data_IF_813129948112
#
_entry.id   IF_813129948112
#
_cell.length_a   1.000
_cell.length_b   1.000
_cell.length_c   1.000
_cell.angle_alpha   90.00
_cell.angle_beta   90.00
_cell.angle_gamma   90.00
#
_symmetry.space_group_name_H-M   'P 1'
#
loop_
_entity.id
_entity.type
_entity.pdbx_description
1 polymer ?
#
# COMPACT_ATOMS: atom_id res chain seq x y z
N UNK A 1 1.57 -3.85 -21.24
CA UNK A 1 1.35 -4.56 -22.87
C UNK A 1 0.52 -5.38 -23.26
N UNK A 2 -0.81 -5.04 -24.54
CA UNK A 2 -1.51 -5.87 -24.72
C UNK A 2 -0.76 -6.70 -25.32
N UNK A 3 -0.05 -6.69 -26.48
CA UNK A 3 1.01 -7.24 -27.20
C UNK A 3 1.73 -8.20 -26.44
N UNK A 4 2.19 -7.67 -25.31
CA UNK A 4 3.46 -9.33 -24.68
C UNK A 4 2.18 -9.48 -24.08
N UNK A 5 0.42 -9.75 -23.71
CA UNK A 5 -0.23 -10.82 -23.09
C UNK A 5 -0.63 -11.72 -24.37
N UNK A 6 -0.73 -10.98 -25.46
CA UNK A 6 -1.27 -11.62 -27.07
C UNK A 6 -0.26 -12.64 -27.47
N UNK A 7 1.19 -12.42 -27.46
CA UNK A 7 1.92 -12.52 -27.73
C UNK A 7 2.03 -14.47 -26.89
N UNK A 8 2.17 -14.28 -25.56
CA UNK A 8 2.08 -15.29 -24.92
C UNK A 8 1.11 -16.29 -25.23
N UNK A 9 -0.09 -15.55 -25.29
CA UNK A 9 -1.22 -16.28 -25.39
C UNK A 9 -1.49 -17.48 -27.12
N UNK A 10 -0.62 -17.10 -28.05
CA UNK A 10 -0.68 -17.04 -29.39
C UNK A 10 0.92 -18.21 -29.26
N UNK A 11 1.68 -17.72 -29.15
CA UNK A 11 2.65 -19.10 -28.46
C UNK A 11 2.46 -19.86 -28.16
N UNK A 12 0.93 -20.18 -26.70
CA UNK A 12 0.83 -21.24 -26.54
C UNK A 12 -0.61 -22.05 -27.33
N UNK A 13 -0.82 -21.40 -28.23
CA UNK A 13 -1.59 -21.54 -28.77
C UNK A 13 -1.16 -22.55 -30.32
N UNK A 14 -0.15 -21.89 -30.53
CA UNK A 14 0.82 -22.10 -31.79
C UNK A 14 1.51 -23.61 -31.67
N UNK A 15 2.04 -23.62 -30.60
CA UNK A 15 2.86 -24.80 -29.69
C UNK A 15 1.71 -25.72 -29.59
N UNK A 16 0.52 -25.87 -29.32
CA UNK A 16 -0.61 -26.75 -29.51
C UNK A 16 -0.54 -27.46 -31.02
N UNK A 17 -1.49 -26.19 -31.57
CA UNK A 17 -1.55 -26.99 -32.78
C UNK A 17 -0.31 -27.53 -33.93
N UNK A 18 1.08 -26.71 -33.62
CA UNK A 18 2.16 -27.75 -34.40
C UNK A 18 2.55 -28.97 -33.41
N UNK A 19 1.82 -29.51 -32.46
CA UNK A 19 1.79 -31.06 -32.16
C UNK A 19 0.79 -31.45 -32.57
N UNK A 20 -0.82 -31.25 -32.66
CA UNK A 20 -1.49 -32.01 -33.51
C UNK A 20 -1.16 -32.23 -35.00
N UNK A 21 -0.55 -30.84 -35.49
CA UNK A 21 0.18 -31.10 -37.01
C UNK A 21 1.29 -32.43 -37.00
N UNK A 22 2.18 -32.67 -36.22
CA UNK A 22 3.00 -33.57 -36.06
C UNK A 22 2.37 -35.27 -36.61
N UNK A 23 1.29 -35.03 -35.23
CA UNK A 23 0.46 -36.86 -35.45
C UNK A 23 -0.64 -36.68 -37.19
N UNK A 24 -0.64 -35.55 -37.52
CA UNK A 24 -1.56 -35.36 -38.49
C UNK A 24 -2.71 -35.46 -38.63
N UNK A 25 -2.87 -35.64 -37.56
CA UNK A 25 -4.94 -35.96 -37.32
C UNK A 25 -6.05 -35.20 -37.58
N UNK A 26 -5.59 -34.13 -38.07
CA UNK A 26 -6.48 -33.12 -38.17
C UNK A 26 -6.12 -32.43 -39.27
N UNK A 27 -5.95 -33.30 -40.73
CA UNK A 27 -6.28 -32.97 -41.48
C UNK A 27 -7.07 -31.85 -42.31
N UNK A 28 -7.82 -31.93 -42.16
CA UNK A 28 -8.99 -30.48 -42.55
C UNK A 28 -8.94 -29.05 -41.62
N UNK A 29 -7.93 -29.08 -40.82
CA UNK A 29 -7.65 -28.02 -39.82
C UNK A 29 -8.68 -27.77 -38.95
N UNK A 30 -9.75 -28.78 -38.74
CA UNK A 30 -10.66 -28.20 -37.76
C UNK A 30 -10.29 -27.91 -36.02
N UNK A 31 -9.20 -28.55 -35.71
CA UNK A 31 -8.29 -27.91 -34.30
C UNK A 31 -7.78 -27.34 -34.56
N UNK A 32 -7.25 -26.43 -35.73
CA UNK A 32 -6.63 -25.19 -35.57
C UNK A 32 -7.53 -23.81 -35.92
N UNK A 33 -9.15 -24.05 -36.26
CA UNK A 33 -9.96 -23.03 -35.98
C UNK A 33 -10.45 -23.07 -34.99
N UNK A 34 -10.38 -24.16 -34.05
CA UNK A 34 -10.95 -23.83 -32.77
C UNK A 34 -10.24 -23.22 -31.90
N UNK A 35 -9.02 -23.33 -31.79
CA UNK A 35 -7.78 -22.99 -30.70
C UNK A 35 -7.92 -21.52 -31.71
N UNK A 36 -8.04 -20.95 -32.90
CA UNK A 36 -7.96 -19.71 -33.27
C UNK A 36 -9.28 -18.74 -32.70
N UNK A 37 -10.25 -19.25 -33.14
CA UNK A 37 -11.79 -18.59 -32.12
C UNK A 37 -11.53 -18.96 -30.21
N UNK A 38 -10.92 -19.29 -29.77
CA UNK A 38 -10.00 -19.46 -28.44
C UNK A 38 -9.38 -18.28 -28.13
N UNK A 39 -8.52 -18.04 -29.34
CA UNK A 39 -7.90 -16.86 -29.13
C UNK A 39 -8.51 -15.21 -29.07
N UNK A 40 -9.34 -15.32 -30.05
CA UNK A 40 -10.27 -14.06 -30.46
C UNK A 40 -11.13 -13.95 -29.51
N UNK A 41 -11.62 -15.39 -28.59
CA UNK A 41 -12.59 -14.66 -27.93
C UNK A 41 -12.17 -14.19 -26.31
N UNK A 42 -10.65 -14.62 -26.10
CA UNK A 42 -10.18 -14.19 -25.19
C UNK A 42 -9.11 -12.98 -25.90
N UNK A 43 -9.01 -12.49 -26.82
CA UNK A 43 -8.86 -11.04 -27.40
C UNK A 43 -9.50 -9.80 -27.12
N UNK A 44 -10.99 -10.31 -27.55
CA UNK A 44 -12.30 -9.62 -27.55
C UNK A 44 -12.42 -9.19 -26.10
N UNK A 45 -12.17 -10.52 -25.04
CA UNK A 45 -12.57 -9.93 -23.25
C UNK A 45 -11.41 -9.42 -22.79
N UNK A 46 -9.96 -9.42 -23.35
CA UNK A 46 -9.11 -8.16 -23.41
C UNK A 46 -9.20 -7.02 -23.61
N UNK A 47 -9.63 -6.50 -25.03
CA UNK A 47 -9.82 -5.13 -25.23
C UNK A 47 -11.19 -4.66 -24.89
N UNK A 48 -12.21 -5.67 -24.17
CA UNK A 48 -13.82 -5.05 -23.37
C UNK A 48 -12.72 -4.15 -22.74
N UNK A 49 -13.42 -2.89 -21.78
CA UNK A 49 -13.09 -2.07 -21.21
C UNK A 49 -13.82 -2.81 -19.42
N UNK A 50 -13.18 -2.45 -18.69
CA UNK A 50 -13.87 -2.99 -17.43
C UNK A 50 -15.05 -2.12 -17.05
N UNK A 51 -16.20 -2.89 -16.72
CA UNK A 51 -17.39 -2.63 -16.51
C UNK A 51 -17.68 -1.52 -15.24
N UNK A 52 -18.20 0.05 -15.66
CA UNK A 52 -17.77 1.23 -14.70
C UNK A 52 -18.61 0.45 -13.81
N UNK A 53 -17.22 0.65 -12.20
CA UNK A 53 -17.67 -0.03 -11.40
C UNK A 53 -18.98 1.42 -10.62
N UNK A 54 -19.78 0.82 -10.04
CA UNK A 54 -20.90 1.69 -9.20
C UNK A 54 -20.05 2.42 -7.85
N UNK A 55 -20.86 3.67 -7.92
CA UNK A 55 -19.74 4.54 -6.82
C UNK A 55 -19.80 3.79 -5.35
N UNK A 56 -19.11 2.99 -4.81
CA UNK A 56 -19.22 2.78 -3.52
C UNK A 56 -19.71 3.37 -2.61
N UNK A 57 -21.00 3.84 -1.92
CA UNK A 57 -21.44 4.99 -1.13
C UNK A 57 -20.04 4.64 0.25
N UNK A 58 -20.10 5.78 0.80
CA UNK A 58 -19.82 5.63 2.34
C UNK A 58 -20.33 5.26 2.89
N UNK A 59 -19.75 4.59 4.04
CA UNK A 59 -20.88 4.47 5.06
C UNK A 59 -21.53 4.71 5.82
N UNK A 60 -22.92 4.70 6.05
CA UNK A 60 -23.52 5.62 7.11
C UNK A 60 -22.90 6.23 8.14
N UNK A 61 -22.71 7.33 8.30
CA UNK A 61 -22.38 7.86 9.89
C UNK A 61 -22.94 7.91 10.78
N UNK A 62 -23.02 6.46 11.19
CA UNK A 62 -23.45 5.56 12.54
C UNK A 62 -22.35 5.54 13.51
N UNK A 63 -22.51 6.19 14.97
CA UNK A 63 -21.23 5.70 15.70
C UNK A 63 -21.98 4.35 16.42
N UNK A 64 -20.91 3.47 16.32
CA UNK A 64 -21.21 2.25 17.07
C UNK A 64 -20.16 2.20 18.21
N UNK A 65 -20.78 1.75 19.39
CA UNK A 65 -19.83 1.27 20.23
C UNK A 65 -18.42 0.28 19.73
N UNK A 66 -17.56 1.02 20.29
CA UNK A 66 -16.25 0.61 20.10
C UNK A 66 -15.82 -0.89 20.35
N UNK A 67 -15.63 -1.72 20.23
CA UNK A 67 -14.72 -3.23 19.91
C UNK A 67 -13.07 -2.86 21.52
N UNK A 68 -13.56 -3.09 22.91
CA UNK A 68 -12.24 -2.22 23.60
C UNK A 68 -11.47 -3.98 23.35
N UNK A 69 -10.07 -4.02 22.97
CA UNK A 69 -9.81 -5.31 22.74
C UNK A 69 -8.38 -4.79 23.85
N UNK A 70 -7.56 -5.54 24.96
CA UNK A 70 -6.67 -5.14 25.68
C UNK A 70 -5.26 -6.11 25.19
N UNK A 71 -5.11 -7.59 24.39
CA UNK A 71 -4.24 -8.05 23.95
C UNK A 71 -3.18 -7.44 23.12
N UNK A 72 -1.59 -8.40 23.54
CA UNK A 72 -0.33 -7.75 23.53
C UNK A 72 -0.14 -7.08 21.76
N UNK A 73 -0.91 -8.01 20.59
CA UNK A 73 -1.01 -7.82 18.89
C UNK A 73 -1.66 -6.03 19.03
N UNK A 74 -2.58 -6.13 19.73
CA UNK A 74 -3.79 -5.09 20.07
C UNK A 74 -3.46 -3.66 20.24
N UNK A 75 -2.45 -4.01 21.29
CA UNK A 75 -1.92 -3.36 22.25
C UNK A 75 -0.86 -1.94 20.99
N UNK A 76 0.08 -2.95 20.39
CA UNK A 76 1.18 -2.85 19.57
C UNK A 76 0.84 -2.23 18.23
N UNK A 77 -0.05 -2.35 18.13
CA UNK A 77 -0.98 -1.60 16.63
C UNK A 77 -1.56 -0.34 17.53
N UNK A 78 -2.47 -0.78 18.60
CA UNK A 78 -2.85 1.16 19.29
C UNK A 78 -1.50 1.93 19.46
N UNK A 79 0.07 1.26 19.81
CA UNK A 79 0.57 1.97 20.00
C UNK A 79 1.40 3.12 18.95
N UNK A 80 1.35 1.94 17.46
CA UNK A 80 1.75 2.63 16.61
C UNK A 80 0.83 3.68 16.21
N UNK A 81 -0.19 3.97 16.17
CA UNK A 81 -1.21 5.11 15.66
C UNK A 81 -1.41 6.27 16.84
N UNK A 82 -0.80 5.90 18.14
CA UNK A 82 -0.82 6.38 19.18
C UNK A 82 0.14 7.42 19.19
N UNK A 83 -0.20 8.84 19.30
CA UNK A 83 1.08 9.97 19.50
C UNK A 83 1.98 9.91 20.45
N UNK A 84 3.52 10.07 20.07
CA UNK A 84 4.49 10.13 21.33
C UNK A 84 4.39 10.71 21.67
N UNK A 85 4.96 10.47 22.85
CA UNK A 85 5.52 11.16 24.60
C UNK A 85 6.09 12.29 23.73
N UNK A 86 7.14 12.14 23.27
CA UNK A 86 7.54 13.27 22.33
C UNK A 86 6.76 14.41 21.86
N UNK A 87 6.01 13.98 21.02
CA UNK A 87 4.98 14.85 20.24
C UNK A 87 3.87 15.40 21.24
N UNK A 88 3.66 14.76 22.12
CA UNK A 88 2.28 15.00 23.31
C UNK A 88 2.98 16.12 23.69
N UNK A 89 4.31 16.56 24.06
CA UNK A 89 5.54 17.27 24.97
C UNK A 89 5.55 18.96 23.92
N UNK A 90 5.62 17.98 23.06
CA UNK A 90 5.53 19.73 21.88
C UNK A 90 4.22 20.02 21.57
N UNK A 91 3.44 19.52 21.75
CA UNK A 91 1.67 20.02 21.62
C UNK A 91 1.35 20.62 22.54
N UNK A 92 2.12 20.51 24.19
CA UNK A 92 2.06 21.11 25.13
C UNK A 92 2.84 22.51 25.31
N UNK A 93 1.78 23.56 25.08
CA UNK A 93 2.60 25.12 25.45
C UNK A 93 2.51 24.87 27.13
N UNK A 94 3.67 25.55 27.70
CA UNK A 94 3.48 26.11 29.21
C UNK A 94 3.33 27.65 28.89
N UNK A 95 2.43 27.94 29.82
CA UNK A 95 2.00 29.07 30.28
C UNK A 95 2.90 30.13 30.93
N UNK A 96 3.27 31.38 30.16
CA UNK A 96 3.88 32.75 31.01
C UNK A 96 5.52 31.98 30.41
N UNK A 97 6.06 30.94 29.88
CA UNK A 97 7.30 30.92 29.66
C UNK A 97 7.44 31.17 28.07
N UNK A 98 8.62 31.81 27.74
CA UNK A 98 8.86 32.22 25.80
C UNK A 98 9.43 30.59 25.48
N UNK A 99 8.89 30.27 24.54
CA UNK A 99 9.28 28.86 24.20
C UNK A 99 10.85 29.67 23.38
N UNK A 100 11.74 28.49 23.31
CA UNK A 100 13.07 28.96 22.24
C UNK A 100 13.01 28.97 21.22
N UNK A 101 11.88 28.73 20.45
CA UNK A 101 11.23 28.86 18.80
C UNK A 101 10.15 29.76 18.50
N UNK A 102 10.42 30.93 19.46
CA UNK A 102 9.79 31.95 19.49
C UNK A 102 9.81 33.00 18.78
N UNK A 103 10.94 32.90 17.82
CA UNK A 103 12.17 33.41 17.04
C UNK A 103 11.85 32.85 15.45
N UNK A 104 11.35 31.61 15.37
CA UNK A 104 11.32 31.18 14.11
C UNK A 104 9.72 31.44 13.54
N UNK A 105 9.13 31.75 13.42
CA UNK A 105 7.84 31.93 12.85
C UNK A 105 7.23 31.49 11.23
N UNK A 106 8.76 31.09 10.21
CA UNK A 106 8.07 31.13 9.29
C UNK A 106 7.66 29.79 8.46
N UNK A 107 8.89 28.41 9.51
CA UNK A 107 8.43 27.10 9.69
C UNK A 107 7.05 26.72 10.74
N UNK A 108 6.43 27.58 11.09
CA UNK A 108 5.05 27.20 12.51
C UNK A 108 5.23 26.02 13.34
N UNK A 109 7.04 25.49 13.63
CA UNK A 109 7.09 24.56 13.95
C UNK A 109 7.49 24.93 15.77
N UNK A 110 6.89 24.38 16.99
CA UNK A 110 7.50 24.51 18.14
C UNK A 110 7.45 23.66 19.04
N UNK A 111 9.12 23.28 19.26
CA UNK A 111 9.41 22.54 20.68
C UNK A 111 8.19 22.61 21.63
N UNK A 112 7.50 23.49 22.25
CA UNK A 112 5.91 23.48 23.10
C UNK A 112 7.50 22.97 24.41
N UNK A 113 6.65 22.33 25.46
CA UNK A 113 7.65 22.04 26.10
C UNK A 113 8.68 21.47 26.51
N UNK A 114 9.55 20.43 25.10
CA UNK A 114 10.85 20.44 25.25
C UNK A 114 11.65 21.16 24.98
N UNK A 115 13.29 20.92 25.89
CA UNK A 115 13.47 21.67 26.55
C UNK A 115 13.80 22.59 27.22
N UNK A 116 12.87 22.97 27.70
CA UNK A 116 12.07 24.24 28.57
C UNK A 116 12.84 24.07 30.05
N UNK A 117 13.30 22.75 30.59
CA UNK A 117 14.22 22.54 31.77
C UNK A 117 15.45 23.13 31.74
N UNK A 118 15.59 24.35 32.46
CA UNK A 118 16.83 24.96 32.41
C UNK A 118 18.14 24.77 32.82
N UNK A 119 18.25 22.91 33.58
CA UNK A 119 19.19 22.57 34.21
C UNK A 119 20.35 21.50 33.03
N UNK A 120 19.94 22.08 31.61
CA UNK A 120 21.62 21.62 30.73
C UNK A 120 21.06 20.04 30.49
N UNK A 121 20.20 19.73 32.15
CA UNK A 121 20.81 18.07 31.74
C UNK A 121 18.92 17.86 31.25
N UNK A 122 19.45 17.24 29.90
CA UNK A 122 17.78 16.60 28.69
C UNK A 122 17.65 15.71 29.36
N UNK A 123 16.50 15.19 29.86
CA UNK A 123 15.62 13.99 30.44
C UNK A 123 14.37 14.24 29.26
N UNK A 124 15.05 14.49 28.06
CA UNK A 124 13.76 14.21 27.05
C UNK A 124 12.90 12.66 27.26
N UNK A 125 12.14 12.48 27.03
CA UNK A 125 11.13 11.22 26.34
C UNK A 125 11.96 10.51 25.96
N UNK A 126 12.25 9.13 25.49
CA UNK A 126 12.83 8.05 24.75
C UNK A 126 12.29 8.19 23.11
N UNK A 127 12.96 8.58 22.38
CA UNK A 127 12.96 8.13 20.84
C UNK A 127 12.07 7.09 20.82
N UNK A 128 11.12 6.89 20.64
CA UNK A 128 9.87 5.83 20.59
C UNK A 128 10.51 4.93 19.29
N UNK A 129 10.97 3.51 18.89
CA UNK A 129 11.23 2.92 17.70
C UNK A 129 10.32 2.67 16.57
N UNK A 130 9.21 3.01 16.99
CA UNK A 130 7.45 3.01 16.27
C UNK A 130 7.41 4.01 15.10
N UNK A 131 8.39 5.61 15.48
CA UNK A 131 8.10 6.62 15.15
C UNK A 131 9.54 6.75 13.71
N UNK A 132 9.70 5.65 13.72
CA UNK A 132 10.79 5.11 12.91
C UNK A 132 10.38 4.61 11.60
N UNK A 133 10.37 5.25 10.35
CA UNK A 133 9.65 5.06 8.75
C UNK A 133 9.93 3.11 8.76
N UNK A 134 8.86 3.30 8.32
CA UNK A 134 9.12 1.69 7.82
C UNK A 134 8.55 1.56 6.53
N UNK A 135 9.02 0.41 5.69
CA UNK A 135 8.62 0.19 4.24
C UNK A 135 8.34 -0.72 3.95
N UNK A 136 7.06 -0.92 3.29
CA UNK A 136 5.88 -1.43 2.83
C UNK A 136 6.31 -2.92 2.52
N UNK A 137 5.56 -4.05 3.00
CA UNK A 137 6.13 -5.44 2.45
C UNK A 137 6.80 -5.12 1.20
N UNK A 138 5.78 -4.87 0.51
CA UNK A 138 6.01 -4.97 -1.47
C UNK A 138 7.33 -4.12 -1.66
N UNK A 139 7.37 -3.21 -1.12
CA UNK A 139 8.71 -2.40 -1.36
C UNK A 139 10.14 -3.21 -0.73
N UNK A 140 9.91 -3.71 0.73
CA UNK A 140 10.92 -4.50 0.68
C UNK A 140 11.42 -5.62 0.31
N UNK A 141 10.29 -6.09 -0.27
CA UNK A 141 10.44 -7.31 -1.49
C UNK A 141 11.13 -7.01 -2.64
N UNK A 142 10.96 -5.92 -3.86
CA UNK A 142 11.53 -5.04 -4.86
C UNK A 142 12.69 -4.79 -3.92
N UNK A 143 12.42 -3.77 -3.10
CA UNK A 143 14.26 -3.82 -2.72
C UNK A 143 15.75 -4.80 -2.61
N UNK A 144 14.92 -5.99 -2.10
CA UNK A 144 15.87 -7.53 -1.99
C UNK A 144 16.22 -7.97 -3.40
N UNK A 145 15.61 -7.28 -4.16
CA UNK A 145 15.62 -8.25 -5.55
C UNK A 145 16.32 -7.48 -7.08
N UNK A 146 16.84 -6.40 -6.12
CA UNK A 146 17.55 -5.20 -6.71
C UNK A 146 19.44 -5.61 -6.67
#
# INVERSE_FOLDING_TARGET
>A
DLRVQVARLVACKVTLAARVDSFHESAQGQQGKALLSEIEKRLEKLTESAPVKAIKPLASPIDSKRKIRGGRICRKMKERYRRSELRAGVEQSTFATIVEDAYESDLGLSRGRIGQSGSGILRTPQIDSKTKARISQKLQKTLQQQ
#
